data_IF_407128823761
#
_entry.id   IF_407128823761
#
_cell.length_a   1.000
_cell.length_b   1.000
_cell.length_c   1.000
_cell.angle_alpha   90.00
_cell.angle_beta   90.00
_cell.angle_gamma   90.00
#
_symmetry.space_group_name_H-M   'P 1'
#
loop_
_entity.id
_entity.type
_entity.pdbx_description
1 polymer ?
#
# COMPACT_ATOMS: atom_id res chain seq x y z
N UNK A 1 -1.56 -36.53 -5.35
CA UNK A 1 -1.45 -35.69 -4.56
C UNK A 1 -0.49 -34.42 -5.00
N UNK A 2 0.75 -34.52 -5.17
CA UNK A 2 1.59 -33.33 -6.04
C UNK A 2 1.18 -33.03 -7.28
N UNK A 3 0.25 -32.99 -8.02
CA UNK A 3 -0.04 -33.09 -9.72
C UNK A 3 -0.96 -31.79 -9.33
N UNK A 4 -2.09 -32.34 -9.06
CA UNK A 4 -3.28 -31.45 -8.61
C UNK A 4 -2.96 -30.17 -7.42
N UNK A 5 -1.46 -30.53 -6.51
CA UNK A 5 -1.45 -28.98 -6.20
C UNK A 5 -0.74 -28.21 -6.98
N UNK A 6 -0.09 -28.61 -7.82
CA UNK A 6 0.91 -27.66 -8.58
C UNK A 6 -0.07 -26.90 -9.69
N UNK A 7 -1.13 -27.37 -9.66
CA UNK A 7 -2.15 -27.35 -10.80
C UNK A 7 -2.66 -26.23 -10.79
N UNK A 8 -3.38 -26.79 -8.99
CA UNK A 8 -4.13 -25.25 -8.53
C UNK A 8 -3.13 -24.09 -8.21
N UNK A 9 -1.96 -24.34 -8.09
CA UNK A 9 -1.15 -23.35 -7.22
C UNK A 9 -0.96 -22.44 -8.44
N UNK A 10 -0.34 -22.91 -9.93
CA UNK A 10 -0.32 -22.35 -11.04
C UNK A 10 -1.35 -21.40 -11.72
N UNK A 11 -2.46 -21.91 -11.32
CA UNK A 11 -3.69 -21.24 -11.60
C UNK A 11 -3.93 -19.59 -10.84
N UNK A 12 -3.55 -19.56 -9.96
CA UNK A 12 -3.25 -18.40 -8.77
C UNK A 12 -2.38 -17.48 -9.18
N UNK A 13 -1.66 -17.51 -9.80
CA UNK A 13 -0.19 -16.89 -10.21
C UNK A 13 -0.84 -16.33 -11.42
N UNK A 14 -1.52 -17.06 -12.30
CA UNK A 14 -2.17 -16.64 -13.58
C UNK A 14 -3.72 -15.92 -13.30
N UNK A 15 -4.72 -15.70 -12.44
CA UNK A 15 -5.62 -15.27 -11.91
C UNK A 15 -5.40 -14.07 -11.33
N UNK A 16 -4.07 -13.80 -10.54
CA UNK A 16 -3.50 -12.56 -10.30
C UNK A 16 -2.98 -11.41 -11.11
N UNK A 17 -1.91 -12.13 -12.46
CA UNK A 17 -1.99 -11.66 -13.33
C UNK A 17 -2.99 -10.81 -14.45
N UNK A 18 -3.33 -11.74 -14.78
CA UNK A 18 -4.92 -11.16 -15.34
C UNK A 18 -5.65 -10.28 -14.84
N UNK A 19 -6.04 -10.82 -13.55
CA UNK A 19 -6.51 -9.26 -12.87
C UNK A 19 -5.53 -8.19 -12.54
N UNK A 20 -4.77 -7.89 -12.72
CA UNK A 20 -3.90 -7.11 -12.03
C UNK A 20 -3.89 -6.16 -14.31
N UNK A 21 -3.61 -7.12 -14.59
CA UNK A 21 -4.31 -6.82 -16.74
C UNK A 21 -4.90 -6.30 -16.63
N UNK A 22 -6.24 -6.50 -16.04
CA UNK A 22 -7.61 -6.05 -16.40
C UNK A 22 -7.32 -5.01 -15.95
N UNK A 23 -7.29 -4.59 -14.69
CA UNK A 23 -7.68 -3.31 -13.98
C UNK A 23 -6.50 -2.08 -14.85
N UNK A 24 -5.46 -2.70 -14.84
CA UNK A 24 -4.55 -2.14 -15.50
C UNK A 24 -4.97 -1.09 -17.24
N UNK A 25 -5.78 -1.98 -18.20
CA UNK A 25 -6.16 -1.93 -18.75
C UNK A 25 -7.54 -0.63 -19.10
N UNK A 26 -8.26 -1.34 -17.65
CA UNK A 26 -9.41 0.05 -17.67
C UNK A 26 -9.28 0.95 -16.91
N UNK A 27 -7.76 1.49 -16.22
CA UNK A 27 -7.02 2.11 -15.57
C UNK A 27 -6.69 2.94 -17.24
N UNK A 28 -6.12 2.85 -18.08
CA UNK A 28 -5.63 3.23 -19.31
C UNK A 28 -6.94 3.51 -20.38
N UNK A 29 -7.65 3.35 -20.25
CA UNK A 29 -8.87 3.30 -21.04
C UNK A 29 -10.16 3.92 -20.18
N UNK A 30 -10.22 4.06 -19.04
CA UNK A 30 -10.29 5.11 -18.08
C UNK A 30 -9.81 6.75 -18.63
N UNK A 31 -8.47 7.20 -18.68
CA UNK A 31 -7.98 7.86 -18.89
C UNK A 31 -8.33 8.58 -20.35
N UNK A 32 -8.29 7.82 -21.63
CA UNK A 32 -8.34 8.16 -22.27
C UNK A 32 -9.86 8.78 -23.26
N UNK A 33 -11.00 7.73 -22.36
CA UNK A 33 -12.32 7.94 -22.57
C UNK A 33 -12.05 9.39 -21.85
N UNK A 34 -11.68 9.94 -20.76
CA UNK A 34 -12.00 11.56 -20.41
C UNK A 34 -11.04 12.36 -20.92
N UNK A 35 -10.38 12.12 -22.15
CA UNK A 35 -9.41 13.20 -22.66
C UNK A 35 -8.26 13.47 -22.06
N UNK A 36 -8.11 12.57 -21.05
CA UNK A 36 -6.65 12.87 -20.19
C UNK A 36 -5.09 12.94 -20.81
N UNK A 37 -4.82 13.88 -20.72
CA UNK A 37 -3.20 13.41 -20.89
C UNK A 37 -2.21 12.34 -19.62
N UNK A 38 -2.28 11.62 -20.11
CA UNK A 38 -1.90 9.78 -19.58
C UNK A 38 -0.68 10.44 -18.64
N UNK A 39 0.68 10.94 -18.80
CA UNK A 39 1.86 11.94 -18.56
C UNK A 39 1.41 12.68 -17.62
N UNK A 40 0.88 14.05 -17.75
CA UNK A 40 0.15 14.71 -16.66
C UNK A 40 -0.37 14.27 -15.90
N UNK A 41 -1.27 13.43 -16.04
CA UNK A 41 -2.22 12.81 -15.16
C UNK A 41 -2.11 12.06 -14.16
N UNK A 42 -0.88 10.72 -14.62
CA UNK A 42 -0.10 9.86 -13.67
C UNK A 42 1.44 10.55 -13.20
N UNK A 43 1.50 11.87 -13.68
CA UNK A 43 2.73 12.52 -12.87
C UNK A 43 3.88 11.57 -13.47
N UNK A 44 4.32 11.36 -14.51
CA UNK A 44 5.04 10.67 -15.32
C UNK A 44 6.94 11.47 -15.14
N UNK A 45 7.01 12.11 -14.02
CA UNK A 45 8.43 12.96 -13.81
C UNK A 45 9.10 11.79 -13.55
N UNK A 46 10.36 11.92 -13.96
CA UNK A 46 11.68 11.42 -13.96
C UNK A 46 11.77 11.87 -12.07
N UNK A 47 12.57 11.17 -11.05
CA UNK A 47 12.76 11.19 -9.74
C UNK A 47 14.08 11.63 -9.63
N UNK A 48 14.43 12.43 -8.93
CA UNK A 48 15.79 12.92 -8.43
C UNK A 48 16.54 12.13 -8.00
N UNK A 49 18.04 11.55 -8.21
CA UNK A 49 18.41 10.45 -7.73
C UNK A 49 19.05 10.60 -6.16
N UNK A 50 18.92 11.45 -5.76
CA UNK A 50 19.05 11.42 -4.50
C UNK A 50 17.83 11.29 -3.51
N UNK A 51 16.82 11.70 -4.34
CA UNK A 51 15.65 11.50 -3.35
C UNK A 51 15.22 10.03 -3.86
N UNK A 52 15.54 9.09 -5.13
CA UNK A 52 15.60 7.40 -5.20
C UNK A 52 15.49 6.66 -4.25
N UNK A 53 17.19 7.22 -3.48
CA UNK A 53 18.00 6.55 -2.89
C UNK A 53 16.88 6.85 -0.96
N UNK A 54 16.65 7.88 -0.95
CA UNK A 54 15.95 8.24 -0.02
C UNK A 54 14.40 7.81 0.01
N UNK A 55 13.62 7.48 -1.10
CA UNK A 55 12.37 6.41 -1.16
C UNK A 55 12.93 5.47 -1.10
N UNK A 56 13.79 4.91 -1.00
CA UNK A 56 14.22 3.06 -0.71
C UNK A 56 14.30 3.52 0.86
N UNK A 57 14.96 4.35 1.86
CA UNK A 57 15.03 4.29 2.29
C UNK A 57 13.72 4.22 3.55
N UNK A 58 12.98 5.57 2.93
CA UNK A 58 11.41 5.43 3.46
C UNK A 58 10.91 4.37 3.58
N UNK A 59 10.52 3.20 2.34
CA UNK A 59 10.16 2.00 2.31
C UNK A 59 10.66 1.16 3.42
N UNK A 60 11.60 1.41 4.21
CA UNK A 60 12.17 0.68 5.38
C UNK A 60 11.67 0.85 6.57
N UNK A 61 11.89 2.53 6.94
CA UNK A 61 11.37 3.14 7.78
C UNK A 61 10.13 3.33 8.18
N UNK A 62 9.44 3.21 7.18
CA UNK A 62 7.55 2.88 7.52
C UNK A 62 7.23 1.58 7.98
N UNK A 63 8.18 0.61 7.72
CA UNK A 63 8.06 -0.65 8.06
C UNK A 63 7.72 -1.16 9.59
N UNK A 64 8.40 -0.85 10.51
CA UNK A 64 7.83 -0.47 12.16
C UNK A 64 6.63 -0.09 12.16
N UNK A 65 6.30 0.84 11.42
CA UNK A 65 4.79 1.52 11.62
C UNK A 65 3.95 0.65 11.45
N UNK A 66 3.42 0.47 10.32
CA UNK A 66 2.80 -0.44 9.16
C UNK A 66 2.60 -2.00 10.72
N UNK A 67 4.26 -2.49 10.73
CA UNK A 67 4.06 -3.48 11.57
C UNK A 67 2.92 -3.17 12.91
N UNK A 68 3.69 -2.69 13.43
CA UNK A 68 2.92 -2.30 14.92
C UNK A 68 1.29 -2.10 14.83
N UNK A 69 0.73 -1.21 13.46
CA UNK A 69 -0.49 -1.08 13.24
C UNK A 69 -1.21 -2.47 13.11
N UNK A 70 -0.56 -3.72 12.24
CA UNK A 70 -0.72 -4.60 11.85
C UNK A 70 -0.99 -5.64 13.24
N UNK A 71 -0.21 -5.52 14.23
CA UNK A 71 0.05 -6.18 15.57
C UNK A 71 -1.64 -5.09 16.22
N UNK A 72 -1.60 -4.46 16.34
CA UNK A 72 -3.00 -4.13 16.84
C UNK A 72 -4.66 -4.44 16.01
N UNK A 73 -4.65 -4.32 14.72
CA UNK A 73 -5.41 -4.93 14.07
C UNK A 73 -5.29 -6.12 14.55
N UNK A 74 -4.28 -7.07 14.50
CA UNK A 74 -4.65 -9.01 15.19
C UNK A 74 -5.22 -8.65 16.33
N UNK A 75 -5.68 -7.76 17.26
CA UNK A 75 -6.19 -8.46 18.29
C UNK A 75 -7.86 -8.13 18.13
N UNK A 76 -7.99 -7.79 17.15
CA UNK A 76 -10.01 -7.40 16.70
C UNK A 76 -9.69 -8.58 15.12
N UNK A 77 -8.98 -8.73 14.12
CA UNK A 77 -9.23 -9.41 13.23
C UNK A 77 -8.33 -10.30 13.12
N UNK A 78 -8.57 -11.43 12.50
CA UNK A 78 -7.78 -12.84 11.87
C UNK A 78 -6.64 -12.60 11.08
N UNK A 79 -5.91 -12.91 11.01
CA UNK A 79 -4.98 -12.94 10.36
C UNK A 79 -4.45 -13.97 8.91
N UNK A 80 -5.03 -14.15 8.20
CA UNK A 80 -5.44 -14.85 6.69
C UNK A 80 -4.71 -14.45 6.32
N UNK A 81 -3.57 -13.99 5.78
CA UNK A 81 -2.73 -13.36 5.11
C UNK A 81 -1.26 -14.05 5.34
N UNK A 82 -0.66 -14.18 6.38
CA UNK A 82 0.38 -14.74 7.03
C UNK A 82 0.53 -16.11 5.84
N UNK A 83 0.34 -16.87 6.11
CA UNK A 83 0.09 -18.62 6.07
C UNK A 83 0.18 -18.39 4.56
N UNK A 84 -0.99 -17.72 3.98
CA UNK A 84 -1.47 -17.34 2.01
C UNK A 84 0.06 -16.97 1.64
N UNK A 85 0.92 -16.04 2.15
CA UNK A 85 1.99 -15.48 1.89
C UNK A 85 3.44 -16.32 1.48
N UNK A 86 3.06 -17.23 3.18
CA UNK A 86 4.17 -18.26 3.30
C UNK A 86 4.38 -19.11 2.28
N UNK A 87 3.03 -19.93 1.98
CA UNK A 87 2.73 -20.51 1.03
C UNK A 87 3.22 -20.44 -0.30
N UNK A 88 2.52 -19.40 -0.86
CA UNK A 88 3.31 -18.64 -2.37
C UNK A 88 4.47 -18.45 -2.05
N UNK A 89 5.39 -17.92 -1.26
CA UNK A 89 6.97 -17.66 -1.16
C UNK A 89 7.61 -18.87 -1.18
N UNK A 90 7.19 -20.19 -0.51
CA UNK A 90 7.80 -21.25 -0.69
C UNK A 90 7.58 -21.95 -2.21
N UNK A 91 6.36 -21.76 -2.62
CA UNK A 91 6.38 -22.46 -4.02
C UNK A 91 7.17 -21.88 -5.28
N UNK A 92 7.14 -20.53 -5.21
CA UNK A 92 7.90 -19.74 -6.02
C UNK A 92 8.07 -18.57 -5.83
N UNK A 93 9.25 -18.08 -5.29
CA UNK A 93 9.90 -16.55 -4.47
C UNK A 93 9.64 -15.80 -6.03
N UNK A 94 10.27 -16.29 -7.15
CA UNK A 94 10.21 -15.03 -8.54
C UNK A 94 9.21 -14.95 -8.84
N UNK A 95 8.04 -15.92 -8.33
CA UNK A 95 6.24 -15.28 -9.05
C UNK A 95 5.85 -14.46 -7.97
N UNK A 96 5.81 -14.84 -6.39
CA UNK A 96 5.76 -14.12 -5.48
C UNK A 96 6.11 -12.85 -5.36
N UNK A 97 7.24 -12.57 -5.81
CA UNK A 97 8.17 -11.06 -6.24
C UNK A 97 7.29 -10.83 -6.76
N UNK A 98 6.67 -10.89 -8.26
CA UNK A 98 6.25 -10.78 -9.56
C UNK A 98 4.46 -10.27 -9.09
N UNK A 99 3.67 -11.10 -8.65
CA UNK A 99 2.39 -11.01 -8.44
C UNK A 99 1.93 -10.51 -7.09
N UNK A 100 3.09 -10.25 -5.97
CA UNK A 100 2.70 -9.50 -4.76
C UNK A 100 3.64 -8.39 -4.46
N UNK A 101 4.56 -7.82 -4.85
CA UNK A 101 5.28 -6.54 -5.53
C UNK A 101 5.38 -6.12 -6.36
N UNK A 102 5.48 -5.99 -7.85
CA UNK A 102 5.83 -5.64 -8.93
C UNK A 102 4.14 -5.37 -9.55
N UNK A 103 3.39 -6.31 -9.68
CA UNK A 103 2.28 -5.96 -10.01
C UNK A 103 1.85 -4.69 -9.56
N UNK A 104 1.45 -5.22 -7.92
CA UNK A 104 0.25 -4.23 -6.88
C UNK A 104 1.35 -3.05 -6.99
N UNK A 105 2.52 -3.30 -6.96
CA UNK A 105 3.33 -1.67 -6.75
C UNK A 105 3.08 -0.84 -7.58
N UNK A 106 2.86 -1.70 -9.06
CA UNK A 106 2.77 -0.66 -10.87
C UNK A 106 1.40 -0.26 -10.91
N UNK A 107 -0.04 -1.43 -10.70
CA UNK A 107 -1.06 -1.09 -11.12
C UNK A 107 -1.49 -0.48 -10.13
N UNK A 108 -1.48 -0.68 -8.69
CA UNK A 108 -2.42 0.25 -7.80
C UNK A 108 -1.96 1.49 -7.59
N UNK A 109 -0.89 2.10 -7.63
CA UNK A 109 -0.17 3.43 -7.50
C UNK A 109 -0.92 4.10 -8.81
N UNK A 110 -1.12 3.14 -9.86
CA UNK A 110 -1.41 3.89 -11.32
C UNK A 110 -2.78 3.92 -11.05
N UNK A 111 -3.81 3.10 -10.29
CA UNK A 111 -5.32 3.65 -10.24
C UNK A 111 -5.28 4.55 -8.87
N UNK A 112 -4.96 4.34 -7.89
CA UNK A 112 -5.27 4.75 -6.08
C UNK A 112 -4.35 6.66 -6.65
N UNK A 113 -3.59 6.21 -7.36
CA UNK A 113 -2.27 7.46 -6.69
C UNK A 113 -2.42 8.43 -8.14
N UNK A 114 -2.53 7.54 -9.52
CA UNK A 114 -2.89 8.35 -11.12
C UNK A 114 -3.74 8.67 -11.07
N UNK A 115 -5.22 7.71 -11.49
CA UNK A 115 -5.82 7.90 -11.46
C UNK A 115 -6.52 8.78 -10.47
N UNK A 116 -7.55 8.25 -9.36
CA UNK A 116 -7.94 8.20 -8.36
C UNK A 116 -7.67 9.61 -7.46
N UNK A 117 -6.41 9.78 -6.96
CA UNK A 117 -6.15 10.91 -5.94
C UNK A 117 -5.82 11.84 -7.26
N UNK A 118 -5.69 12.03 -8.65
CA UNK A 118 -5.19 12.89 -9.38
C UNK A 118 -6.83 13.67 -9.61
N UNK A 119 -8.17 13.13 -9.40
CA UNK A 119 -9.37 14.30 -9.26
C UNK A 119 -9.83 14.44 -8.33
N UNK A 120 -9.24 13.99 -7.12
CA UNK A 120 -9.75 14.01 -5.82
C UNK A 120 -8.50 15.72 -5.38
N UNK A 121 -7.94 15.77 -5.51
CA UNK A 121 -7.07 16.85 -5.24
C UNK A 121 -7.02 18.19 -5.65
N UNK A 122 -7.70 17.80 -7.10
CA UNK A 122 -8.31 18.88 -7.37
C UNK A 122 -9.03 19.92 -6.66
N UNK A 123 -10.06 19.00 -6.03
CA UNK A 123 -11.04 20.18 -5.19
C UNK A 123 -10.18 20.31 -3.28
N UNK A 124 -9.26 19.18 -2.87
CA UNK A 124 -8.62 19.34 -1.74
C UNK A 124 -7.31 18.07 -1.92
N UNK A 125 -6.14 18.47 -1.35
CA UNK A 125 -5.03 17.77 -1.70
C UNK A 125 -5.28 17.04 -0.71
N UNK A 126 -5.36 17.44 0.96
CA UNK A 126 -4.94 16.67 1.89
C UNK A 126 -6.30 15.86 1.99
N UNK A 127 -7.55 15.98 1.70
CA UNK A 127 -8.84 15.19 1.80
C UNK A 127 -8.08 14.14 0.62
N UNK A 128 -7.84 14.93 -0.97
CA UNK A 128 -7.72 14.10 -1.78
C UNK A 128 -6.45 12.81 -1.14
N UNK A 129 -5.58 13.15 -0.46
CA UNK A 129 -4.94 11.81 -0.29
C UNK A 129 -5.34 10.99 0.90
N UNK A 130 -6.37 11.12 1.99
CA UNK A 130 -7.02 10.60 2.74
C UNK A 130 -8.20 9.91 2.22
N UNK A 131 -9.27 10.61 1.23
CA UNK A 131 -10.11 9.54 0.40
C UNK A 131 -9.80 8.61 -0.59
N UNK A 132 -8.42 9.11 -1.20
CA UNK A 132 -7.46 8.06 -2.01
C UNK A 132 -6.97 6.76 -1.34
N UNK A 133 -6.43 6.93 0.17
CA UNK A 133 -5.73 6.20 1.05
C UNK A 133 -7.07 5.15 1.77
N UNK A 134 -8.03 5.67 2.36
CA UNK A 134 -9.22 5.10 2.83
C UNK A 134 -9.69 3.93 1.50
N UNK A 135 -9.91 4.23 0.19
CA UNK A 135 -10.53 3.37 -0.69
C UNK A 135 -9.48 2.24 -1.37
N UNK A 136 -8.04 2.69 -0.94
CA UNK A 136 -6.41 1.90 -1.44
C UNK A 136 -6.93 0.56 -0.36
N UNK A 137 -6.71 1.47 1.09
CA UNK A 137 -7.35 0.10 2.40
C UNK A 137 -8.45 -0.77 1.76
N UNK A 138 -9.39 -0.50 1.70
CA UNK A 138 -10.56 -0.94 1.90
C UNK A 138 -10.66 -1.88 0.89
N UNK A 139 -9.74 -1.69 -0.58
CA UNK A 139 -9.84 -2.29 -1.56
C UNK A 139 -9.58 -3.79 -1.54
N UNK A 140 -8.84 -4.00 -0.09
CA UNK A 140 -8.15 -5.09 -0.10
C UNK A 140 -8.86 -5.89 0.84
N UNK A 141 -10.31 -5.58 1.27
CA UNK A 141 -11.21 -6.11 1.05
C UNK A 141 -11.10 -7.69 2.58
N UNK A 142 -9.99 -7.09 3.31
CA UNK A 142 -9.98 -7.63 4.94
C UNK A 142 -9.50 -6.59 5.33
N UNK A 143 -9.99 -6.35 6.85
CA UNK A 143 -9.72 -5.65 7.95
C UNK A 143 -8.44 -5.30 8.75
N UNK A 144 -7.32 -6.58 8.75
CA UNK A 144 -6.53 -6.72 9.48
C UNK A 144 -5.61 -5.47 8.46
N UNK A 145 -5.40 -6.27 6.72
CA UNK A 145 -4.52 -5.43 5.80
C UNK A 145 -5.36 -4.25 5.67
N UNK A 146 -6.46 -3.95 5.64
CA UNK A 146 -6.75 -2.42 5.72
C UNK A 146 -6.38 -1.10 6.40
N UNK A 147 -6.28 -1.79 7.96
CA UNK A 147 -5.38 -0.99 8.59
C UNK A 147 -4.03 -0.61 8.61
N UNK A 148 -2.63 -1.12 7.88
CA UNK A 148 -1.60 -0.80 7.79
C UNK A 148 -1.86 -0.34 5.87
N UNK A 149 -2.48 -0.80 5.21
CA UNK A 149 -2.69 -0.30 3.82
C UNK A 149 -3.53 1.25 3.93
N UNK A 150 -4.25 1.37 4.42
CA UNK A 150 -4.73 2.56 5.03
C UNK A 150 -3.47 4.22 5.16
N UNK A 151 -2.75 3.26 6.46
CA UNK A 151 -1.28 4.07 6.63
C UNK A 151 -0.57 4.43 5.04
N UNK A 152 -0.10 3.06 4.92
CA UNK A 152 0.14 3.20 3.45
C UNK A 152 0.03 4.17 2.32
N UNK A 153 -1.36 4.23 2.52
CA UNK A 153 -2.02 4.90 1.34
C UNK A 153 -1.08 6.51 1.62
N UNK A 154 -1.88 7.23 2.87
CA UNK A 154 -1.53 8.03 2.98
C UNK A 154 0.19 8.39 2.46
N UNK A 155 0.99 7.49 3.74
CA UNK A 155 2.45 7.55 3.06
C UNK A 155 2.74 8.25 1.67
N UNK A 156 2.14 7.14 0.93
CA UNK A 156 2.26 7.51 -0.80
C UNK A 156 1.98 8.34 -1.54
N UNK A 157 0.78 8.67 -1.09
CA UNK A 157 -0.61 10.27 -1.15
C UNK A 157 1.11 11.27 -1.05
N UNK A 158 1.50 11.50 -0.02
CA UNK A 158 2.14 11.97 0.57
C UNK A 158 3.89 12.26 -0.28
N UNK A 159 4.23 11.08 -0.56
CA UNK A 159 5.23 10.94 -0.92
C UNK A 159 5.08 11.17 -2.49
N UNK A 160 4.07 11.07 -3.21
CA UNK A 160 3.28 11.66 -4.63
C UNK A 160 3.67 13.36 -4.64
N UNK A 161 3.37 14.04 -3.37
CA UNK A 161 3.12 15.44 -3.67
C UNK A 161 4.65 15.53 -3.26
N UNK A 162 5.25 15.19 -2.45
CA UNK A 162 6.56 15.68 -2.18
C UNK A 162 8.02 15.39 -3.38
N UNK A 163 7.81 14.51 -4.42
CA UNK A 163 7.98 14.19 -5.38
C UNK A 163 7.54 14.60 -6.71
N UNK A 164 6.38 14.85 -6.82
CA UNK A 164 5.81 15.24 -8.16
C UNK A 164 5.80 14.00 -9.02
N UNK A 165 6.08 12.86 -8.59
CA UNK A 165 6.39 11.60 -9.90
C UNK A 165 5.79 10.45 -9.01
N UNK A 166 4.86 9.84 -9.81
CA UNK A 166 4.16 8.45 -9.44
C UNK A 166 5.32 7.37 -9.28
N UNK A 167 6.55 7.68 -10.51
CA UNK A 167 7.94 6.49 -9.77
C UNK A 167 8.42 6.53 -8.77
N UNK A 168 8.07 7.42 -7.62
CA UNK A 168 8.43 7.46 -6.63
C UNK A 168 7.65 6.82 -5.34
N UNK A 169 6.15 6.68 -5.82
CA UNK A 169 5.34 6.02 -4.81
C UNK A 169 5.82 4.11 -5.35
N UNK A 170 5.47 3.68 -6.57
CA UNK A 170 5.54 2.88 -7.32
C UNK A 170 7.22 1.77 -7.02
N UNK A 171 8.53 2.84 -6.83
CA UNK A 171 9.26 2.11 -6.26
C UNK A 171 9.14 1.96 -4.67
N UNK A 172 8.42 2.80 -3.89
CA UNK A 172 8.45 2.54 -2.38
C UNK A 172 7.29 1.28 -2.21
N UNK A 173 6.54 1.60 -2.94
CA UNK A 173 5.74 0.42 -2.89
C UNK A 173 6.04 -1.23 -3.55
N UNK A 174 6.56 -0.91 -4.17
CA UNK A 174 7.57 -2.44 -4.53
C UNK A 174 8.70 -3.06 -3.51
N UNK A 175 9.21 -1.79 -2.98
CA UNK A 175 10.45 -2.12 -2.19
C UNK A 175 9.80 -2.42 -0.86
N UNK A 176 8.32 -2.19 -0.24
CA UNK A 176 7.93 -2.68 0.69
C UNK A 176 7.45 -3.64 0.88
N UNK A 177 6.55 -4.04 -0.35
CA UNK A 177 6.28 -5.48 -0.56
C UNK A 177 7.18 -6.71 -0.93
N UNK A 178 7.82 -6.26 -1.55
CA UNK A 178 8.93 -7.05 -1.82
C UNK A 178 10.23 -7.32 -0.62
N UNK A 179 10.39 -6.48 0.23
CA UNK A 179 11.21 -6.79 1.17
C UNK A 179 10.28 -7.46 2.34
N UNK A 180 8.89 -7.60 2.13
CA UNK A 180 7.73 -8.50 2.94
C UNK A 180 8.21 -10.46 2.96
N UNK A 181 7.95 -10.09 1.44
CA UNK A 181 8.23 -11.55 0.78
C UNK A 181 9.75 -12.35 1.21
N UNK A 182 10.25 -11.05 0.65
CA UNK A 182 12.17 -11.64 1.31
C UNK A 182 12.55 -11.97 2.40
N UNK A 183 11.45 -11.24 3.36
CA UNK A 183 11.94 -11.66 4.72
C UNK A 183 10.85 -12.89 5.32
N UNK A 184 9.84 -13.07 4.90
CA UNK A 184 9.31 -14.25 4.92
C UNK A 184 9.69 -15.55 4.13
N UNK A 185 10.50 -15.50 3.12
CA UNK A 185 10.89 -16.38 2.74
C UNK A 185 12.18 -16.70 3.40
N UNK A 186 13.04 -15.82 4.16
CA UNK A 186 14.35 -15.61 4.65
C UNK A 186 14.01 -16.62 6.05
N UNK A 187 13.27 -16.25 6.52
CA UNK A 187 12.52 -16.69 7.91
C UNK A 187 11.91 -18.32 7.44
N UNK A 188 11.20 -18.48 6.56
CA UNK A 188 10.91 -19.91 6.65
C UNK A 188 12.09 -20.71 6.03
N UNK A 189 12.79 -20.24 5.66
CA UNK A 189 14.09 -21.06 5.26
C UNK A 189 15.14 -21.52 6.48
N UNK A 190 15.06 -20.68 7.36
CA UNK A 190 15.69 -20.60 8.37
C UNK A 190 15.27 -21.61 9.44
N UNK A 191 13.53 -21.69 9.66
CA UNK A 191 12.72 -22.83 10.47
C UNK A 191 13.35 -24.11 9.86
N UNK A 192 13.56 -24.55 8.66
CA UNK A 192 13.51 -25.62 7.79
C UNK A 192 14.43 -26.19 8.07
N UNK A 193 15.33 -25.51 8.19
CA UNK A 193 17.17 -25.96 8.97
C UNK A 193 17.11 -26.04 10.49
N UNK A 194 15.71 -26.46 11.24
CA UNK A 194 15.61 -26.91 12.76
C UNK A 194 16.37 -25.98 13.66
N UNK A 195 15.86 -24.27 12.94
CA UNK A 195 15.91 -23.51 14.43
C UNK A 195 14.93 -23.20 14.96
N UNK A 196 14.12 -24.32 15.64
CA UNK A 196 12.37 -24.30 16.03
C UNK A 196 12.34 -23.27 17.43
N UNK A 197 13.28 -22.25 17.53
CA UNK A 197 13.08 -21.06 18.40
C UNK A 197 12.37 -20.36 18.12
N UNK A 198 12.15 -20.35 16.53
CA UNK A 198 11.14 -19.17 15.78
C UNK A 198 9.62 -20.04 16.39
N UNK A 199 9.65 -20.76 17.42
CA UNK A 199 7.84 -20.38 17.92
C UNK A 199 7.28 -19.28 17.60
N UNK A 200 7.34 -18.13 16.84
CA UNK A 200 5.98 -17.30 16.16
C UNK A 200 4.68 -17.99 17.09
N UNK A 201 5.13 -18.39 18.43
CA UNK A 201 3.22 -17.42 18.74
C UNK A 201 2.46 -16.81 18.45
N UNK A 202 1.77 -17.26 17.25
CA UNK A 202 1.06 -16.11 16.77
C UNK A 202 -0.18 -15.22 17.78
N UNK A 203 0.10 -16.00 18.87
CA UNK A 203 -0.40 -14.88 20.03
C UNK A 203 0.09 -13.26 19.69
N UNK A 204 -0.63 -12.29 19.22
CA UNK A 204 0.00 -11.26 19.73
C UNK A 204 -0.76 -10.84 20.70
N UNK A 205 0.57 -10.38 22.47
CA UNK A 205 0.46 -9.98 23.40
C UNK A 205 0.25 -8.45 23.85
N UNK A 206 -0.45 -8.23 24.97
CA UNK A 206 0.08 -6.97 25.73
C UNK A 206 1.20 -6.11 25.44
N UNK A 207 2.30 -7.18 25.62
CA UNK A 207 4.02 -6.84 26.29
C UNK A 207 4.53 -6.99 24.94
N UNK A 208 4.04 -7.73 23.87
CA UNK A 208 5.11 -7.57 22.37
C UNK A 208 4.53 -5.97 22.45
N UNK A 209 3.01 -5.89 21.75
CA UNK A 209 2.77 -4.85 21.36
C UNK A 209 3.42 -3.45 22.11
N UNK A 210 3.53 -3.42 23.56
CA UNK A 210 3.97 -2.62 24.33
C UNK A 210 5.98 -2.06 23.90
N UNK A 211 6.58 -3.24 23.96
CA UNK A 211 7.75 -3.37 23.40
C UNK A 211 8.23 -3.42 21.91
N UNK A 212 6.94 -2.73 21.02
CA UNK A 212 6.91 -2.79 19.45
C UNK A 212 6.97 -0.79 19.61
N UNK A 213 6.46 -0.30 20.55
CA UNK A 213 5.94 1.24 20.60
C UNK A 213 7.59 2.25 20.58
N UNK A 214 8.49 1.90 20.85
CA UNK A 214 10.03 2.13 20.66
C UNK A 214 10.29 2.41 19.25
N UNK A 215 10.35 1.54 18.90
CA UNK A 215 10.78 0.91 17.37
C UNK A 215 9.65 1.84 16.01
N UNK A 216 8.31 1.39 16.60
CA UNK A 216 7.20 2.07 15.65
C UNK A 216 7.52 3.83 15.58
N UNK A 217 7.60 4.38 16.49
CA UNK A 217 7.59 5.91 17.19
C UNK A 217 9.13 6.06 16.18
N UNK A 218 10.55 5.45 16.19
CA UNK A 218 11.58 5.98 15.60
C UNK A 218 11.58 5.65 13.97
N UNK A 219 10.66 4.56 13.57
CA UNK A 219 10.18 4.61 12.58
C UNK A 219 8.94 5.78 11.82
N UNK A 220 8.09 6.17 12.38
CA UNK A 220 7.17 7.02 12.34
C UNK A 220 8.45 8.35 12.02
N UNK A 221 9.18 9.39 13.53
CA UNK A 221 9.64 10.26 13.29
C UNK A 221 11.13 10.05 12.09
N UNK A 222 11.62 9.28 11.75
CA UNK A 222 12.42 8.95 10.34
C UNK A 222 11.54 9.14 9.07
N UNK A 223 10.71 8.75 9.34
CA UNK A 223 9.81 8.54 8.17
C UNK A 223 9.33 10.02 7.43
N UNK A 224 8.78 10.73 8.68
CA UNK A 224 8.33 11.83 8.45
C UNK A 224 9.84 13.00 8.06
N UNK A 225 10.61 12.68 8.57
CA UNK A 225 12.01 13.38 8.06
C UNK A 225 12.50 13.29 6.53
N UNK A 226 12.76 11.76 6.20
CA UNK A 226 12.98 11.32 5.21
C UNK A 226 11.44 11.87 4.20
N UNK A 227 10.41 12.43 3.89
CA UNK A 227 9.26 13.20 3.72
C UNK A 227 9.65 14.14 3.15
N UNK A 228 10.03 15.00 4.46
CA UNK A 228 10.34 16.47 4.30
C UNK A 228 11.81 16.75 3.57
N UNK A 229 12.78 15.80 3.70
CA UNK A 229 14.48 15.68 3.21
C UNK A 229 14.01 15.40 1.23
N UNK A 230 12.65 14.87 1.38
CA UNK A 230 12.62 14.34 -0.19
C UNK A 230 11.46 15.62 -0.77
N UNK A 231 10.60 15.97 -0.03
CA UNK A 231 9.72 17.68 -0.59
C UNK A 231 10.83 18.48 -0.46
N UNK A 232 11.71 18.80 0.06
CA UNK A 232 13.02 19.74 -0.05
C UNK A 232 14.25 19.39 -1.20
N UNK A 233 14.31 18.43 -1.71
CA UNK A 233 15.16 18.18 -2.80
C UNK A 233 14.98 18.04 -4.33
N UNK A 234 13.25 18.12 -4.01
CA UNK A 234 12.52 17.83 -5.22
C UNK A 234 11.34 19.36 -5.44
N UNK A 235 11.91 20.51 -4.05
CA UNK A 235 11.47 21.82 -4.62
C UNK A 235 10.24 21.78 -4.23
N UNK A 236 9.86 20.98 -3.63
CA UNK A 236 8.10 20.93 -3.23
C UNK A 236 7.67 21.27 -1.71
N UNK A 237 8.63 21.37 -0.61
CA UNK A 237 8.58 21.79 0.38
C UNK A 237 7.54 23.16 0.50
N UNK A 238 8.02 24.30 -0.06
CA UNK A 238 7.32 25.46 -0.18
C UNK A 238 5.61 25.28 -0.59
N UNK A 239 5.41 24.59 -1.92
CA UNK A 239 4.32 24.13 -2.10
C UNK A 239 3.14 23.12 -1.01
N UNK A 240 3.90 22.51 -0.78
CA UNK A 240 3.23 21.53 0.34
C UNK A 240 3.08 23.07 1.52
N UNK A 241 3.70 23.33 2.40
CA UNK A 241 3.42 24.30 2.80
C UNK A 241 2.72 25.41 2.70
N UNK A 242 1.62 26.07 1.73
CA UNK A 242 1.16 26.22 1.18
C UNK A 242 -0.40 25.58 1.68
N UNK A 243 -0.44 24.13 1.44
CA UNK A 243 -1.56 23.48 1.99
C UNK A 243 -2.20 24.15 3.91
N UNK A 244 -1.24 24.85 4.35
CA UNK A 244 -1.66 24.77 5.59
C UNK A 244 -1.89 26.35 5.90
N UNK A 245 -1.91 27.44 5.15
CA UNK A 245 -1.58 28.67 4.79
C UNK A 245 -3.90 28.91 4.61
N UNK A 246 -4.54 29.93 5.43
CA UNK A 246 -5.47 29.77 5.90
C UNK A 246 -6.25 30.64 4.48
N UNK A 247 -5.28 31.18 4.01
CA UNK A 247 -5.49 32.32 2.50
C UNK A 247 -5.36 31.15 1.65
N UNK A 248 -4.56 30.44 1.50
CA UNK A 248 -4.70 29.22 0.58
C UNK A 248 -5.84 28.38 0.57
N UNK A 249 -5.88 28.00 1.89
CA UNK A 249 -7.20 27.06 2.33
C UNK A 249 -8.38 27.61 1.40
N UNK A 250 -8.76 28.86 1.83
CA UNK A 250 -10.12 29.46 1.32
C UNK A 250 -10.43 29.73 -0.28
N UNK A 251 -9.38 29.64 -0.83
CA UNK A 251 -9.28 29.99 -2.35
C UNK A 251 -9.81 27.91 -2.67
N UNK A 252 -9.61 27.12 -1.94
CA UNK A 252 -9.92 25.80 -2.44
C UNK A 252 -11.96 25.73 -2.85
N UNK A 253 -11.79 24.85 -3.92
CA UNK A 253 -13.30 24.59 -4.73
C UNK A 253 -14.47 24.05 -3.66
N UNK A 254 -15.19 24.89 -2.77
CA UNK A 254 -16.04 24.43 -2.04
C UNK A 254 -16.58 23.26 -2.53
N UNK A 255 -16.71 22.31 -3.52
CA UNK A 255 -17.01 21.45 -4.06
C UNK A 255 -17.34 20.33 -3.27
N UNK A 256 -17.94 19.26 -3.37
CA UNK A 256 -18.01 18.14 -2.68
C UNK A 256 -17.28 17.18 -3.82
N UNK A 257 -15.44 16.67 -2.57
CA UNK A 257 -14.46 15.75 -2.85
C UNK A 257 -15.27 14.53 -3.48
N UNK A 258 -16.17 13.81 -3.18
CA UNK A 258 -16.46 12.30 -3.44
C UNK A 258 -17.77 12.65 -4.08
N UNK A 259 -18.12 11.69 -4.81
CA UNK A 259 -19.73 11.09 -5.65
C UNK A 259 -20.01 10.16 -5.27
N UNK A 260 -21.21 9.91 -6.09
CA UNK A 260 -21.93 8.44 -5.51
C UNK A 260 -21.04 7.06 -5.88
N UNK A 261 -20.47 7.07 -6.99
CA UNK A 261 -19.59 5.98 -7.46
C UNK A 261 -18.57 6.12 -6.34
N UNK A 262 -17.76 6.78 -5.68
CA UNK A 262 -17.16 6.69 -4.85
C UNK A 262 -17.32 5.78 -3.35
N UNK A 263 -18.36 6.54 -2.82
CA UNK A 263 -19.49 5.95 -2.04
C UNK A 263 -20.09 4.31 -2.41
N UNK A 264 -20.16 4.57 -3.35
CA UNK A 264 -20.62 2.88 -3.58
C UNK A 264 -19.80 1.66 -3.80
N UNK A 265 -18.68 2.12 -4.63
CA UNK A 265 -17.09 1.42 -4.48
C UNK A 265 -17.11 1.00 -2.78
N UNK A 266 -16.81 2.34 -2.45
CA UNK A 266 -16.30 1.91 -0.52
C UNK A 266 -17.31 1.03 0.14
N UNK A 267 -18.08 1.28 0.26
CA UNK A 267 -19.66 0.09 0.55
C UNK A 267 -19.54 -0.91 -0.15
N UNK A 268 -19.39 -1.46 -1.53
CA UNK A 268 -18.99 -3.26 -1.73
C UNK A 268 -17.86 -3.35 -1.10
N UNK A 269 -16.93 -2.79 -1.16
CA UNK A 269 -15.30 -3.20 -0.62
C UNK A 269 -15.41 -3.43 0.90
N UNK A 270 -16.58 -2.33 1.77
CA UNK A 270 -16.64 -2.91 3.50
C UNK A 270 -17.35 -4.24 3.45
N UNK A 271 -18.26 -4.37 2.80
CA UNK A 271 -19.84 -5.67 2.85
C UNK A 271 -18.84 -6.49 2.64
N UNK A 272 -17.98 -7.03 1.76
CA UNK A 272 -17.26 -7.98 0.90
C UNK A 272 -16.18 -7.73 2.41
N UNK A 273 -15.36 -6.75 3.06
CA UNK A 273 -14.61 -7.29 4.19
C UNK A 273 -15.21 -8.09 5.16
N UNK A 274 -16.66 -7.32 5.71
CA UNK A 274 -17.41 -8.09 6.48
C UNK A 274 -17.56 -9.28 6.29
N UNK A 275 -17.81 -9.49 5.12
CA UNK A 275 -18.48 -11.40 4.69
C UNK A 275 -16.90 -12.00 4.64
N UNK A 276 -15.88 -11.56 4.48
CA UNK A 276 -14.88 -12.42 4.61
C UNK A 276 -14.52 -12.50 5.74
N UNK A 277 -14.40 -11.28 6.72
CA UNK A 277 -14.03 -11.82 7.98
C UNK A 277 -15.16 -12.79 9.14
N UNK A 278 -16.38 -12.55 8.50
CA UNK A 278 -17.80 -13.82 9.08
C UNK A 278 -17.08 -15.02 8.48
N UNK A 279 -16.56 -15.42 7.45
CA UNK A 279 -16.28 -16.48 6.77
C UNK A 279 -15.03 -17.24 7.83
N UNK A 280 -14.38 -16.43 7.64
CA UNK A 280 -12.62 -16.76 8.20
C UNK A 280 -13.21 -17.17 9.64
N UNK A 281 -14.22 -16.64 10.28
CA UNK A 281 -14.25 -17.32 11.81
C UNK A 281 -15.02 -18.75 11.99
N UNK A 282 -15.58 -19.01 10.53
CA UNK A 282 -16.13 -20.31 10.45
C UNK A 282 -15.12 -21.60 10.15
N UNK A 283 -14.02 -21.09 10.07
CA UNK A 283 -12.83 -21.94 8.92
C UNK A 283 -11.93 -22.08 10.62
#
# INVERSE_FOLDING_TARGET
MGSEMCIRDSNTYLFTTLFYGILLIAAFLYLKICGDDTKKTLRMHKIHIGSFFLVILLAFTIRPVAGFITMIANLFFQDVTTNTMTQKVMQSLGLSVFTTAFLPGLVEEILFRGVLYSRLRKANPIKGILLSALLFGIAHMNFQQFSYAFFLGIVFGCLLEATDSIFATITAHMIFNGSSILLTYAISKVSLFGVNNLDTANTVTVSSIIASIPVALIGLILSIFLLVAIAYLNGRLGYIKTWFQKDIRQTWPKKRVTNISFWAAFIVCFLFSIMMEITSSFL
#
